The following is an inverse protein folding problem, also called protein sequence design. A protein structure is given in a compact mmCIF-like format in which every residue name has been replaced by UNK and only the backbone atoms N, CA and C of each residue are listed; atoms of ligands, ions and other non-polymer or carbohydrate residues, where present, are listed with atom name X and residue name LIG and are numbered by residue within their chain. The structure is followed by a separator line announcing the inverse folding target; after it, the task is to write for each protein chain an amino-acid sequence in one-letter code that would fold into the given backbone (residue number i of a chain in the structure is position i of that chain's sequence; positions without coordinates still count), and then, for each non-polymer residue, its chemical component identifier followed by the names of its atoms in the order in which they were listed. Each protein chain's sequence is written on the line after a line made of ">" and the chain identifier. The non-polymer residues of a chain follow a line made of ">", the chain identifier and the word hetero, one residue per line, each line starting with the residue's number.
data_IF_953493645838
#
_entry.id   IF_953493645838
#
_cell.length_a   1.000
_cell.length_b   1.000
_cell.length_c   1.000
_cell.angle_alpha   90.00
_cell.angle_beta   90.00
_cell.angle_gamma   90.00
#
_symmetry.space_group_name_H-M   'P 1'
#
loop_
_entity.id
_entity.type
_entity.pdbx_description
1 polymer ?
#
# COMPACT_ATOMS: atom_id res chain seq x y z
N UNK A 1 -36.28 1.88 -61.34
CA UNK A 1 -35.35 2.13 -60.48
C UNK A 1 -34.57 3.40 -60.99
N UNK A 2 -34.87 4.89 -60.08
CA UNK A 2 -34.12 5.42 -60.58
C UNK A 2 -33.26 5.79 -59.54
N UNK A 3 -31.58 5.54 -59.82
CA UNK A 3 -30.64 5.82 -59.23
C UNK A 3 -30.55 7.32 -59.16
N UNK A 4 -30.84 7.95 -58.14
CA UNK A 4 -30.62 9.39 -57.54
C UNK A 4 -29.20 9.29 -57.69
N UNK A 5 -28.02 9.83 -58.53
CA UNK A 5 -26.91 10.73 -58.16
C UNK A 5 -27.22 11.87 -57.50
N UNK A 6 -26.59 11.64 -56.28
CA UNK A 6 -26.01 12.63 -55.70
C UNK A 6 -25.21 13.17 -56.40
N UNK A 7 -25.48 14.46 -57.27
CA UNK A 7 -24.47 15.50 -58.03
C UNK A 7 -24.11 16.00 -56.51
N UNK A 8 -22.59 15.17 -56.40
CA UNK A 8 -21.49 16.75 -55.00
C UNK A 8 -21.84 17.77 -56.62
N UNK A 9 -22.37 18.64 -56.04
CA UNK A 9 -22.38 20.29 -56.49
C UNK A 9 -21.02 21.07 -55.71
N UNK A 10 -20.26 21.44 -56.20
CA UNK A 10 -18.84 21.79 -55.87
C UNK A 10 -19.46 23.56 -55.06
N UNK A 11 -19.58 23.51 -54.24
CA UNK A 11 -20.34 24.71 -53.50
C UNK A 11 -18.93 25.61 -53.63
N UNK A 12 -18.68 26.20 -54.61
CA UNK A 12 -17.67 27.44 -54.64
C UNK A 12 -18.40 29.03 -54.75
N UNK A 13 -17.53 29.71 -53.79
CA UNK A 13 -18.40 30.84 -54.50
C UNK A 13 -18.16 31.44 -55.89
N UNK A 14 -18.66 32.96 -56.21
CA UNK A 14 -18.59 33.10 -57.50
C UNK A 14 -17.19 33.78 -57.82
N UNK A 15 -16.25 33.81 -56.83
CA UNK A 15 -15.00 34.22 -56.50
C UNK A 15 -13.70 32.66 -56.58
N UNK A 16 -14.47 31.82 -57.00
CA UNK A 16 -13.75 30.53 -56.84
C UNK A 16 -13.27 29.87 -55.15
N UNK A 17 -13.75 30.38 -54.03
CA UNK A 17 -13.13 30.05 -52.84
C UNK A 17 -14.37 29.29 -52.16
N UNK A 18 -13.81 28.31 -51.31
CA UNK A 18 -14.38 27.23 -51.18
C UNK A 18 -14.83 27.54 -49.57
N UNK A 19 -16.12 27.63 -49.67
CA UNK A 19 -17.48 28.02 -48.22
C UNK A 19 -16.92 27.08 -47.05
N UNK A 20 -16.98 28.33 -45.77
CA UNK A 20 -16.73 27.94 -44.73
C UNK A 20 -17.88 26.61 -44.45
N UNK A 21 -17.28 26.02 -43.16
CA UNK A 21 -18.43 24.97 -42.74
C UNK A 21 -17.90 24.75 -41.15
N UNK A 22 -18.54 24.25 -40.20
CA UNK A 22 -18.63 24.13 -38.79
C UNK A 22 -18.76 22.37 -38.28
N UNK A 23 -17.40 22.10 -37.81
CA UNK A 23 -16.91 20.54 -37.43
C UNK A 23 -17.82 21.04 -35.75
N UNK A 24 -18.42 19.82 -35.31
CA UNK A 24 -18.29 19.90 -34.06
C UNK A 24 -18.01 18.53 -33.51
N UNK A 25 -17.31 18.24 -32.17
CA UNK A 25 -16.19 16.85 -31.94
C UNK A 25 -17.26 16.90 -30.71
N UNK A 26 -18.07 15.73 -30.11
CA UNK A 26 -18.68 15.48 -28.67
C UNK A 26 -17.80 13.89 -28.66
N UNK A 27 -16.98 14.01 -27.48
CA UNK A 27 -16.30 12.75 -26.90
C UNK A 27 -17.13 11.98 -25.50
N UNK A 28 -16.99 10.74 -25.56
CA UNK A 28 -17.41 9.96 -24.70
C UNK A 28 -16.96 8.67 -24.31
N UNK A 29 -16.92 8.43 -22.69
CA UNK A 29 -16.46 7.13 -22.19
C UNK A 29 -17.62 6.23 -21.98
N UNK A 30 -17.04 4.98 -22.04
CA UNK A 30 -18.01 3.91 -21.07
C UNK A 30 -17.87 4.06 -19.63
N UNK A 31 -17.05 4.18 -19.23
CA UNK A 31 -16.75 4.15 -17.60
C UNK A 31 -15.64 5.72 -17.16
N UNK A 32 -16.40 6.36 -16.53
CA UNK A 32 -15.78 7.75 -15.82
C UNK A 32 -14.29 7.39 -14.78
N UNK A 33 -14.31 6.37 -14.39
CA UNK A 33 -13.48 5.71 -13.25
C UNK A 33 -12.92 4.54 -13.72
N UNK A 34 -12.44 4.23 -14.28
CA UNK A 34 -11.85 2.60 -14.65
C UNK A 34 -10.84 2.14 -13.92
N UNK A 35 -10.81 1.30 -13.60
CA UNK A 35 -9.91 0.76 -12.86
C UNK A 35 -8.27 0.30 -13.42
N UNK A 36 -7.20 0.74 -12.82
CA UNK A 36 -5.83 0.27 -13.69
C UNK A 36 -5.87 -0.93 -14.69
N UNK A 37 -5.45 -1.68 -15.38
CA UNK A 37 -5.86 -2.71 -16.38
C UNK A 37 -7.00 -3.59 -16.70
N UNK A 38 -7.65 -2.51 -16.49
CA UNK A 38 -9.14 -2.57 -16.73
C UNK A 38 -9.23 -1.71 -18.72
N UNK A 39 -10.71 -2.42 -19.11
CA UNK A 39 -10.55 -1.68 -20.65
C UNK A 39 -11.54 -0.83 -20.73
N UNK A 40 -11.17 0.29 -21.28
CA UNK A 40 -12.58 1.11 -21.47
C UNK A 40 -12.76 1.83 -23.08
N UNK A 41 -14.38 2.12 -23.59
CA UNK A 41 -14.28 2.20 -24.62
C UNK A 41 -14.79 4.46 -24.80
N UNK A 42 -13.99 4.60 -25.91
CA UNK A 42 -13.85 5.93 -25.95
C UNK A 42 -15.10 5.78 -27.47
N UNK A 43 -15.60 6.70 -27.51
CA UNK A 43 -16.49 7.23 -28.47
C UNK A 43 -16.13 8.70 -29.27
N UNK A 44 -15.57 9.27 -30.29
CA UNK A 44 -15.61 10.17 -30.97
C UNK A 44 -16.51 10.61 -31.70
N UNK A 45 -17.36 11.43 -31.92
CA UNK A 45 -18.52 11.62 -32.40
C UNK A 45 -18.16 13.05 -33.15
N UNK A 46 -17.47 12.99 -34.33
CA UNK A 46 -17.56 13.91 -34.93
C UNK A 46 -18.63 14.72 -36.40
N UNK A 47 -19.27 15.94 -36.11
CA UNK A 47 -20.51 16.09 -36.72
C UNK A 47 -20.30 17.38 -37.55
N UNK A 48 -20.49 17.42 -38.86
CA UNK A 48 -20.48 18.67 -39.29
C UNK A 48 -21.96 18.97 -39.29
N UNK A 49 -21.74 20.38 -38.55
CA UNK A 49 -23.20 21.55 -37.76
C UNK A 49 -23.35 22.78 -39.02
N UNK A 50 -22.45 22.97 -40.26
CA UNK A 50 -22.17 23.94 -40.87
C UNK A 50 -23.45 23.72 -42.30
N UNK A 51 -23.32 24.86 -42.71
CA UNK A 51 -24.17 24.84 -43.75
C UNK A 51 -23.60 24.00 -44.89
N UNK A 52 -22.50 23.55 -45.36
CA UNK A 52 -21.61 23.27 -46.27
C UNK A 52 -21.08 21.84 -46.08
N UNK A 53 -20.59 21.16 -47.08
CA UNK A 53 -19.83 19.83 -47.18
C UNK A 53 -18.59 20.35 -46.73
N UNK A 54 -18.12 19.56 -45.22
CA UNK A 54 -16.42 19.55 -44.47
C UNK A 54 -15.35 18.94 -45.20
N UNK A 55 -14.49 18.96 -46.28
CA UNK A 55 -13.44 18.39 -47.10
C UNK A 55 -12.50 18.01 -46.20
N UNK A 56 -12.22 17.07 -46.11
CA UNK A 56 -10.75 16.83 -46.48
C UNK A 56 -10.68 17.10 -45.11
N UNK A 57 -11.41 16.30 -44.71
CA UNK A 57 -11.44 16.23 -42.48
C UNK A 57 -10.36 15.22 -41.87
N UNK A 58 -9.26 15.84 -41.57
CA UNK A 58 -8.23 15.65 -41.14
C UNK A 58 -8.36 15.07 -39.11
N UNK A 59 -8.33 14.01 -38.59
CA UNK A 59 -8.71 13.58 -36.99
C UNK A 59 -7.11 13.35 -36.50
N UNK A 60 -6.69 13.81 -35.49
CA UNK A 60 -5.97 13.13 -34.52
C UNK A 60 -6.33 12.71 -33.53
N UNK A 61 -6.34 11.36 -32.95
CA UNK A 61 -6.73 11.47 -31.56
C UNK A 61 -5.76 10.43 -30.54
N UNK A 62 -5.11 11.15 -29.80
CA UNK A 62 -3.69 10.97 -28.79
C UNK A 62 -4.53 11.26 -27.42
N UNK A 63 -4.06 9.78 -26.77
CA UNK A 63 -3.86 9.54 -25.31
C UNK A 63 -2.35 9.76 -24.92
N UNK A 64 -2.13 10.06 -23.15
CA UNK A 64 -1.12 9.73 -22.36
C UNK A 64 -0.82 8.45 -22.46
N UNK A 65 0.63 8.32 -21.79
CA UNK A 65 1.26 7.52 -21.50
C UNK A 65 0.41 6.01 -20.47
N UNK A 66 -0.47 6.58 -20.04
CA UNK A 66 -1.46 5.66 -18.97
C UNK A 66 -1.93 4.38 -19.67
N UNK A 67 -2.44 4.50 -20.61
CA UNK A 67 -3.39 3.42 -21.76
C UNK A 67 -2.25 3.09 -23.26
N UNK A 68 -3.10 2.42 -23.52
CA UNK A 68 -2.69 1.81 -24.88
C UNK A 68 -3.57 1.34 -25.83
N UNK A 69 -3.93 1.74 -27.06
CA UNK A 69 -4.97 2.06 -28.19
C UNK A 69 -5.19 0.44 -28.66
N UNK A 70 -6.08 -0.15 -28.59
CA UNK A 70 -5.93 -1.29 -28.87
C UNK A 70 -6.46 -1.35 -29.97
N UNK A 71 -5.52 -1.53 -31.40
CA UNK A 71 -5.67 -1.37 -32.81
C UNK A 71 -7.13 -2.35 -33.04
N UNK A 72 -7.41 -3.69 -32.86
CA UNK A 72 -8.10 -4.75 -33.70
C UNK A 72 -9.87 -4.24 -32.99
N UNK A 73 -9.65 -2.97 -31.96
CA UNK A 73 -10.64 -2.09 -32.07
C UNK A 73 -11.03 -1.19 -32.55
N UNK A 74 -10.36 -0.48 -33.06
CA UNK A 74 -10.84 0.65 -33.77
C UNK A 74 -11.52 0.45 -35.02
N UNK A 75 -12.73 1.31 -34.96
CA UNK A 75 -13.61 1.36 -36.13
C UNK A 75 -14.10 2.79 -35.85
N UNK A 76 -14.30 2.98 -37.41
CA UNK A 76 -14.86 4.40 -38.04
C UNK A 76 -16.28 4.35 -37.99
N UNK A 77 -17.08 4.63 -37.98
CA UNK A 77 -18.65 4.52 -38.44
C UNK A 77 -19.32 5.57 -39.30
N UNK A 78 -19.76 5.78 -40.57
CA UNK A 78 -20.35 6.79 -41.29
C UNK A 78 -22.12 7.23 -40.25
N UNK A 79 -22.15 8.05 -40.86
CA UNK A 79 -23.80 8.66 -40.27
C UNK A 79 -24.96 7.73 -40.48
N UNK A 80 -24.81 6.63 -41.11
CA UNK A 80 -25.92 5.67 -40.39
C UNK A 80 -25.37 4.35 -40.25
N UNK A 81 -24.41 4.38 -39.09
CA UNK A 81 -23.48 3.51 -38.53
C UNK A 81 -22.89 2.17 -38.62
N UNK A 82 -22.66 2.34 -40.58
CA UNK A 82 -21.72 1.31 -40.81
C UNK A 82 -20.30 1.19 -40.94
N UNK A 83 -19.80 0.69 -40.47
CA UNK A 83 -18.01 0.27 -40.10
C UNK A 83 -17.96 0.77 -41.48
N UNK A 84 -16.63 1.61 -41.71
CA UNK A 84 -16.41 2.19 -42.87
C UNK A 84 -14.95 2.55 -42.69
N UNK A 85 -14.11 1.59 -41.95
CA UNK A 85 -12.62 1.79 -41.20
C UNK A 85 -12.04 1.41 -42.48
N UNK A 86 -11.72 0.29 -43.36
CA UNK A 86 -11.16 -0.30 -44.32
C UNK A 86 -11.58 0.77 -45.39
N UNK A 87 -12.43 1.82 -45.64
CA UNK A 87 -12.64 2.89 -46.82
C UNK A 87 -12.01 4.14 -46.18
N UNK A 88 -11.08 4.78 -44.83
CA UNK A 88 -10.75 5.42 -44.68
C UNK A 88 -9.06 5.63 -44.94
N UNK A 89 -9.24 7.02 -45.30
CA UNK A 89 -8.00 7.13 -45.94
C UNK A 89 -6.71 7.17 -44.34
N UNK A 90 -5.25 7.18 -44.90
CA UNK A 90 -4.59 7.38 -44.80
C UNK A 90 -4.59 7.48 -42.78
N UNK A 91 -5.27 6.09 -42.50
CA UNK A 91 -5.53 5.57 -40.87
C UNK A 91 -4.46 5.15 -40.52
N UNK A 92 -3.77 5.73 -39.83
CA UNK A 92 -2.81 4.78 -38.88
C UNK A 92 -3.21 4.72 -37.35
N UNK A 93 -2.68 4.13 -36.92
CA UNK A 93 -2.91 3.49 -35.41
C UNK A 93 -1.73 2.69 -35.08
N UNK A 94 -1.37 3.67 -33.92
CA UNK A 94 -0.12 3.47 -32.64
C UNK A 94 -0.10 3.48 -31.46
N UNK A 95 0.61 3.05 -30.56
CA UNK A 95 0.37 3.07 -29.38
C UNK A 95 -0.77 3.77 -28.78
N UNK A 96 -0.42 4.78 -28.78
CA UNK A 96 -1.03 6.33 -28.14
C UNK A 96 -1.86 7.33 -28.99
N UNK A 97 -1.56 6.66 -30.23
CA UNK A 97 -2.10 7.57 -31.31
C UNK A 97 -2.86 6.98 -32.76
N UNK A 98 -3.93 7.77 -33.05
CA UNK A 98 -5.10 7.35 -34.24
C UNK A 98 -5.08 8.82 -34.93
N UNK A 99 -4.86 8.51 -36.46
CA UNK A 99 -5.13 9.50 -37.26
C UNK A 99 -5.43 9.02 -38.37
N UNK A 100 -6.22 9.65 -39.20
CA UNK A 100 -6.82 9.34 -40.34
C UNK A 100 -7.62 10.48 -41.31
N UNK A 101 -7.62 10.66 -42.27
CA UNK A 101 -8.64 11.15 -43.39
C UNK A 101 -9.73 11.03 -43.79
N UNK A 102 -11.28 12.20 -43.46
CA UNK A 102 -12.38 11.79 -44.00
C UNK A 102 -12.76 12.47 -45.20
N UNK A 103 -13.07 12.14 -46.06
CA UNK A 103 -13.24 12.61 -47.72
C UNK A 103 -14.33 14.03 -47.04
N UNK A 104 -15.37 13.47 -47.25
CA UNK A 104 -16.31 14.92 -47.14
C UNK A 104 -17.19 14.16 -45.97
N UNK A 105 -17.48 15.35 -44.84
CA UNK A 105 -18.96 14.96 -44.38
C UNK A 105 -19.92 16.14 -44.76
N UNK A 106 -21.11 15.40 -45.23
CA UNK A 106 -22.26 16.22 -45.33
C UNK A 106 -22.72 16.94 -44.57
N UNK A 107 -23.33 18.07 -44.84
CA UNK A 107 -24.35 18.61 -43.89
C UNK A 107 -25.04 18.07 -43.31
N UNK A 108 -25.28 18.27 -41.64
CA UNK A 108 -26.24 17.10 -40.51
C UNK A 108 -25.49 15.84 -40.57
N UNK A 109 -24.09 15.48 -40.93
CA UNK A 109 -23.62 14.21 -40.98
C UNK A 109 -22.75 14.13 -40.14
N UNK A 110 -22.50 13.44 -39.68
CA UNK A 110 -21.49 12.51 -38.80
C UNK A 110 -20.67 11.38 -38.85
N UNK A 111 -19.84 10.96 -38.38
CA UNK A 111 -18.48 10.38 -38.39
C UNK A 111 -18.21 9.77 -36.79
N UNK A 112 -18.12 8.32 -36.80
CA UNK A 112 -17.98 8.04 -35.10
C UNK A 112 -17.03 7.23 -35.09
N UNK A 113 -15.78 8.05 -34.88
CA UNK A 113 -14.53 6.38 -33.64
C UNK A 113 -14.39 6.27 -32.96
N UNK A 114 -14.72 5.11 -32.36
CA UNK A 114 -14.74 3.97 -31.52
C UNK A 114 -13.71 3.28 -31.48
N UNK A 115 -12.94 3.04 -30.19
CA UNK A 115 -11.36 2.28 -30.08
C UNK A 115 -11.71 2.23 -28.41
N UNK A 116 -11.11 0.75 -27.74
CA UNK A 116 -10.74 0.53 -26.49
C UNK A 116 -8.85 1.57 -26.39
N UNK A 117 -9.11 1.19 -25.00
CA UNK A 117 -7.84 1.85 -24.05
C UNK A 117 -8.09 1.09 -23.07
N UNK A 118 -6.36 -0.06 -23.24
CA UNK A 118 -6.11 -0.63 -21.88
C UNK A 118 -5.71 0.12 -21.06
N UNK A 119 -5.74 0.18 -20.04
CA UNK A 119 -4.97 1.15 -18.91
C UNK A 119 -3.64 0.45 -18.34
N UNK A 120 -2.64 0.81 -18.13
CA UNK A 120 -1.48 0.37 -17.64
C UNK A 120 -1.65 0.09 -15.74
N UNK A 121 -1.02 -0.70 -15.64
CA UNK A 121 -0.34 -1.21 -13.77
C UNK A 121 -0.48 0.52 -13.51
N UNK A 122 -1.08 0.84 -12.28
CA UNK A 122 -0.31 2.31 -11.44
C UNK A 122 -0.53 1.92 -10.27
N UNK A 123 0.82 2.27 -9.69
CA UNK A 123 0.90 2.57 -8.15
C UNK A 123 0.06 3.58 -6.92
N UNK A 124 -0.30 4.79 -7.84
CA UNK A 124 -1.52 5.30 -7.03
C UNK A 124 -2.63 6.23 -8.54
N UNK A 125 -3.71 6.35 -8.07
CA UNK A 125 -4.59 7.03 -8.94
C UNK A 125 -3.90 8.00 -9.39
N UNK A 126 -4.49 7.98 -11.13
CA UNK A 126 -4.07 8.76 -11.60
C UNK A 126 -4.91 9.49 -13.06
N UNK A 127 -4.80 10.57 -13.28
CA UNK A 127 -5.79 11.19 -14.56
C UNK A 127 -5.20 11.13 -15.60
N UNK A 128 -5.78 10.19 -16.46
CA UNK A 128 -5.41 9.94 -17.94
C UNK A 128 -6.34 10.94 -18.80
N UNK A 129 -5.69 11.46 -19.59
CA UNK A 129 -5.55 12.76 -20.49
C UNK A 129 -5.76 12.05 -21.83
N UNK A 130 -6.70 12.73 -22.66
CA UNK A 130 -6.50 12.85 -23.72
C UNK A 130 -7.37 13.67 -24.91
N UNK A 131 -6.90 13.63 -26.06
CA UNK A 131 -7.19 15.06 -26.89
C UNK A 131 -7.43 14.56 -28.54
N UNK A 132 -8.45 14.79 -28.18
CA UNK A 132 -9.03 15.21 -30.41
C UNK A 132 -8.95 16.31 -31.19
N UNK A 133 -7.95 16.07 -32.12
CA UNK A 133 -8.35 17.02 -33.34
C UNK A 133 -8.84 16.76 -34.35
N UNK A 134 -9.84 17.80 -34.71
CA UNK A 134 -10.14 17.52 -36.23
C UNK A 134 -10.15 19.30 -36.85
N UNK A 135 -9.96 18.68 -38.22
CA UNK A 135 -9.82 19.77 -38.86
C UNK A 135 -9.90 19.74 -40.20
N UNK A 136 -11.07 20.16 -41.08
CA UNK A 136 -11.19 20.73 -42.39
C UNK A 136 -10.76 21.36 -43.04
N UNK A 137 -10.38 20.56 -44.49
CA UNK A 137 -9.63 21.91 -45.50
C UNK A 137 -10.52 23.53 -45.11
N UNK A 138 -11.68 23.66 -44.86
CA UNK A 138 -12.87 24.29 -45.13
C UNK A 138 -13.35 24.80 -43.54
N UNK A 139 -12.71 24.25 -42.82
CA UNK A 139 -12.99 24.68 -41.06
C UNK A 139 -12.14 25.41 -40.19
N UNK A 140 -12.34 25.81 -38.96
CA UNK A 140 -11.26 26.08 -37.88
C UNK A 140 -11.06 24.59 -37.81
N UNK A 141 -9.79 24.26 -36.57
CA UNK A 141 -9.28 23.13 -35.88
C UNK A 141 -10.27 23.74 -34.37
N UNK A 142 -10.88 22.20 -34.84
CA UNK A 142 -11.40 21.89 -33.39
C UNK A 142 -10.79 20.87 -32.59
N UNK A 143 -10.91 21.59 -31.13
CA UNK A 143 -10.18 20.23 -30.19
C UNK A 143 -10.94 20.22 -29.24
N UNK A 144 -10.97 19.32 -28.15
CA UNK A 144 -11.03 18.53 -27.49
C UNK A 144 -10.16 18.04 -26.09
N UNK A 145 -10.46 18.16 -25.06
CA UNK A 145 -9.26 17.67 -24.35
C UNK A 145 -10.75 16.91 -23.01
N UNK A 146 -10.30 15.64 -22.87
CA UNK A 146 -11.14 14.60 -22.29
C UNK A 146 -10.31 14.09 -20.82
N UNK A 147 -10.24 14.16 -19.59
CA UNK A 147 -9.78 13.85 -18.50
C UNK A 147 -11.19 13.10 -17.56
N UNK A 148 -10.03 11.55 -17.89
CA UNK A 148 -10.91 10.59 -16.66
C UNK A 148 -9.89 10.11 -15.65
N UNK A 149 -10.20 9.58 -14.34
CA UNK A 149 -9.67 9.46 -13.29
C UNK A 149 -9.29 7.64 -13.45
N UNK A 150 -8.13 7.38 -13.02
CA UNK A 150 -8.25 6.00 -12.93
C UNK A 150 -7.54 5.61 -12.15
N UNK A 151 -8.61 4.51 -11.20
CA UNK A 151 -8.47 4.39 -9.61
C UNK A 151 -7.23 2.68 -9.90
N UNK A 152 -6.13 2.77 -8.75
CA UNK A 152 -5.73 2.02 -8.45
C UNK A 152 -6.31 0.69 -7.88
N UNK A 153 -5.82 -0.09 -8.70
CA UNK A 153 -6.60 -1.63 -7.97
C UNK A 153 -5.53 -2.39 -7.45
N UNK A 154 -6.29 -2.26 -5.70
CA UNK A 154 -5.89 -2.51 -4.41
C UNK A 154 -5.67 -4.09 -4.82
N UNK A 155 -4.29 -4.53 -4.67
CA UNK A 155 -3.97 -5.97 -4.72
C UNK A 155 -4.07 -6.89 -3.46
N UNK A 156 -5.15 -7.24 -2.32
CA UNK A 156 -5.24 -7.27 -1.09
C UNK A 156 -4.90 -8.55 -1.18
N UNK A 157 -3.65 -8.87 0.35
CA UNK A 157 -3.44 -10.02 0.39
C UNK A 157 -3.41 -10.37 2.14
N UNK A 158 -3.11 -11.35 2.57
CA UNK A 158 -3.19 -12.35 3.81
C UNK A 158 -2.00 -12.37 4.48
N UNK A 159 -1.89 -11.50 5.68
CA UNK A 159 -0.62 -11.92 6.63
C UNK A 159 -1.64 -13.03 8.11
N UNK A 160 -0.43 -14.02 8.16
CA UNK A 160 -0.29 -14.89 9.38
C UNK A 160 0.49 -14.01 10.40
N UNK A 161 -0.20 -13.97 12.20
CA UNK A 161 0.71 -13.24 13.25
C UNK A 161 0.38 -14.55 14.52
N UNK A 162 1.82 -15.04 15.10
CA UNK A 162 1.92 -15.61 15.73
C UNK A 162 3.01 -15.10 16.95
N UNK A 163 2.53 -15.31 18.19
CA UNK A 163 3.04 -14.81 19.28
C UNK A 163 3.51 -15.99 20.47
N UNK A 164 4.58 -15.81 20.86
CA UNK A 164 5.10 -16.73 22.26
C UNK A 164 5.66 -16.30 22.93
N UNK A 165 6.21 -17.20 23.81
CA UNK A 165 7.05 -16.49 25.31
C UNK A 165 7.65 -17.25 25.64
N UNK A 166 9.07 -17.03 26.36
CA UNK A 166 10.11 -18.38 26.54
C UNK A 166 9.20 -19.13 27.79
N UNK A 167 9.28 -17.95 29.01
CA UNK A 167 8.57 -18.99 30.11
C UNK A 167 6.97 -18.42 30.26
N UNK A 168 6.23 -19.22 30.73
CA UNK A 168 4.67 -18.77 31.26
C UNK A 168 4.65 -18.84 32.84
N UNK A 169 5.81 -18.83 33.34
CA UNK A 169 5.50 -17.97 34.67
C UNK A 169 7.77 -17.71 35.05
N UNK A 170 7.03 -16.44 35.90
CA UNK A 170 8.33 -15.67 36.21
C UNK A 170 8.80 -15.24 37.84
N UNK A 171 9.55 -15.31 38.00
CA UNK A 171 9.63 -14.24 39.59
C UNK A 171 9.42 -12.68 39.43
N UNK A 172 8.49 -11.75 40.37
CA UNK A 172 9.03 -9.93 39.98
C UNK A 172 10.38 -10.00 40.21
N UNK A 173 11.10 -8.54 39.10
CA UNK A 173 11.97 -8.50 38.62
C UNK A 173 12.93 -9.47 37.42
N UNK A 174 12.50 -10.66 37.22
CA UNK A 174 13.01 -11.28 36.04
C UNK A 174 12.46 -10.77 34.88
N UNK A 175 13.00 -10.87 33.82
CA UNK A 175 12.80 -10.95 32.40
C UNK A 175 12.79 -11.70 31.93
N UNK A 176 12.23 -11.63 30.55
CA UNK A 176 11.50 -12.39 29.93
C UNK A 176 11.61 -12.60 28.17
N UNK A 177 11.65 -13.23 27.34
CA UNK A 177 11.65 -12.98 26.11
C UNK A 177 10.43 -13.18 25.37
N UNK A 178 9.87 -12.28 24.59
CA UNK A 178 8.35 -12.81 23.98
C UNK A 178 9.30 -12.67 22.09
N UNK A 179 8.40 -13.37 21.82
CA UNK A 179 8.67 -13.33 20.19
C UNK A 179 7.41 -13.16 19.53
N UNK A 180 7.25 -12.70 18.18
CA UNK A 180 6.76 -12.42 17.09
C UNK A 180 6.92 -13.13 15.63
N UNK A 181 6.07 -13.79 15.49
CA UNK A 181 6.33 -13.97 13.66
C UNK A 181 5.11 -13.97 13.14
N UNK A 182 5.38 -12.87 11.60
CA UNK A 182 4.31 -12.44 11.00
C UNK A 182 5.02 -13.16 9.48
N UNK A 183 4.32 -12.95 8.68
CA UNK A 183 4.27 -14.44 7.55
C UNK A 183 2.78 -13.63 6.84
N UNK A 184 3.69 -13.13 5.55
CA UNK A 184 2.65 -13.06 4.34
C UNK A 184 2.80 -14.31 4.31
N UNK A 185 0.95 -15.02 3.78
CA UNK A 185 0.52 -16.40 3.17
C UNK A 185 -0.39 -16.02 2.15
N UNK A 186 -0.14 -14.88 1.89
CA UNK A 186 -0.76 -14.36 0.57
C UNK A 186 -0.32 -14.43 -0.98
N UNK A 187 -1.12 -13.84 -1.81
CA UNK A 187 -0.39 -13.45 -3.48
C UNK A 187 0.09 -12.50 -4.09
N UNK A 188 0.09 -11.47 -2.77
CA UNK A 188 0.92 -10.17 -3.42
C UNK A 188 1.94 -9.69 -1.65
N UNK A 189 2.37 -8.54 -2.45
CA UNK A 189 2.91 -8.33 -1.09
C UNK A 189 2.20 -7.15 -0.36
N UNK A 190 2.53 -7.82 1.17
CA UNK A 190 1.81 -6.20 2.10
C UNK A 190 2.51 -5.23 2.16
N UNK A 191 1.86 -4.13 2.13
CA UNK A 191 2.26 -2.82 2.12
C UNK A 191 1.71 -2.17 3.20
N UNK A 192 2.87 -1.35 3.37
CA UNK A 192 2.89 -0.66 5.09
C UNK A 192 2.26 -1.12 6.40
N UNK A 193 2.57 -2.61 6.88
CA UNK A 193 2.46 -3.45 7.91
C UNK A 193 2.43 -2.65 9.05
N UNK A 194 1.59 -2.37 10.20
CA UNK A 194 2.14 -1.74 11.12
C UNK A 194 1.81 -3.31 12.38
N UNK A 195 2.37 -3.32 13.17
CA UNK A 195 2.76 -4.57 14.14
C UNK A 195 2.53 -3.42 15.13
N UNK A 196 1.52 -4.14 16.36
CA UNK A 196 0.52 -3.40 17.41
C UNK A 196 0.71 -4.17 18.49
N UNK A 197 2.03 -4.81 19.62
CA UNK A 197 2.19 -5.27 20.72
C UNK A 197 1.83 -4.29 22.01
N UNK A 198 0.65 -4.91 22.67
CA UNK A 198 0.13 -4.22 24.15
C UNK A 198 0.48 -5.30 25.30
N UNK A 199 1.23 -4.82 25.85
CA UNK A 199 1.66 -5.11 27.47
C UNK A 199 0.64 -4.95 28.46
N UNK A 200 -0.06 -5.64 29.11
CA UNK A 200 -0.58 -5.46 30.09
C UNK A 200 -0.79 -5.80 31.40
N UNK A 201 -0.52 -5.21 32.60
CA UNK A 201 -0.36 -5.98 33.93
C UNK A 201 1.37 -5.05 34.50
N UNK A 202 1.75 -5.20 35.31
CA UNK A 202 3.41 -4.96 35.62
C UNK A 202 4.26 -5.02 35.65
N UNK A 203 4.62 -4.43 34.08
CA UNK A 203 5.80 -5.17 33.53
C UNK A 203 6.18 -4.01 32.51
N UNK A 204 7.37 -4.15 31.69
CA UNK A 204 7.61 -3.41 31.00
C UNK A 204 8.79 -3.28 29.55
N UNK A 205 8.11 -3.24 28.16
CA UNK A 205 10.01 -3.36 27.45
C UNK A 205 10.75 -3.09 27.68
N UNK A 206 11.45 -4.11 27.29
CA UNK A 206 13.42 -3.05 27.82
C UNK A 206 13.69 -2.62 26.56
N UNK A 207 14.35 -1.62 26.67
CA UNK A 207 14.99 -0.27 25.60
C UNK A 207 16.56 -0.75 24.71
N UNK A 208 16.15 -1.28 23.43
CA UNK A 208 16.97 -1.79 22.98
C UNK A 208 17.36 -3.78 22.57
N UNK A 209 16.47 -3.80 23.44
CA UNK A 209 16.47 -5.56 23.24
C UNK A 209 15.66 -6.26 22.15
N UNK A 210 15.26 -5.09 21.31
CA UNK A 210 14.44 -5.86 20.01
C UNK A 210 15.53 -6.49 18.78
N UNK A 211 15.41 -7.76 18.99
CA UNK A 211 15.97 -8.66 17.47
C UNK A 211 15.18 -8.59 16.38
N UNK A 212 15.59 -8.12 14.83
CA UNK A 212 14.70 -8.84 13.92
C UNK A 212 15.60 -9.95 13.35
N UNK A 213 15.23 -11.23 13.01
CA UNK A 213 15.46 -12.12 12.08
C UNK A 213 14.52 -12.30 11.12
N UNK A 214 15.24 -12.65 9.68
CA UNK A 214 14.43 -12.89 8.85
C UNK A 214 14.04 -11.91 7.77
N UNK A 215 14.97 -10.06 7.95
CA UNK A 215 14.75 -9.53 7.79
C UNK A 215 15.37 -8.77 6.62
N UNK A 216 16.22 -9.74 5.46
CA UNK A 216 16.97 -9.75 4.55
C UNK A 216 16.34 -8.65 3.53
N UNK A 217 16.60 -7.50 3.37
CA UNK A 217 16.61 -5.97 2.68
C UNK A 217 15.37 -5.70 3.15
N UNK A 218 14.40 -5.62 4.29
CA UNK A 218 13.56 -5.05 4.55
C UNK A 218 13.61 -3.75 5.27
N UNK A 219 12.64 -2.52 4.88
CA UNK A 219 12.92 -1.78 5.57
C UNK A 219 11.90 -1.66 6.79
N UNK A 220 12.61 -2.07 8.05
CA UNK A 220 11.51 -1.94 9.50
C UNK A 220 11.87 -1.02 10.22
N UNK A 221 10.90 -0.17 10.74
CA UNK A 221 10.90 1.00 11.64
C UNK A 221 10.34 0.58 12.85
N UNK A 222 10.95 0.79 13.96
CA UNK A 222 10.80 0.49 15.12
C UNK A 222 10.29 1.90 15.70
N UNK A 223 8.73 1.91 16.14
CA UNK A 223 8.03 3.10 16.80
C UNK A 223 7.86 3.34 17.87
N UNK A 224 8.53 2.57 19.12
CA UNK A 224 9.02 2.27 20.24
C UNK A 224 7.17 1.73 21.05
N UNK A 225 7.41 1.30 21.86
CA UNK A 225 6.53 0.61 23.13
C UNK A 225 5.70 -0.66 22.13
N UNK A 226 6.65 -1.25 21.63
CA UNK A 226 5.96 -2.82 20.75
C UNK A 226 5.46 -2.22 19.41
N UNK A 227 5.56 -0.88 19.14
CA UNK A 227 5.14 -0.96 17.57
C UNK A 227 5.80 -1.34 16.57
N UNK A 228 6.08 -1.58 15.47
CA UNK A 228 6.88 -1.58 14.17
C UNK A 228 6.00 -1.69 12.97
N UNK A 229 6.66 -0.89 12.17
CA UNK A 229 6.32 -0.76 10.58
C UNK A 229 7.53 -1.60 9.73
N UNK A 230 6.81 -2.22 8.86
CA UNK A 230 7.40 -2.86 8.09
C UNK A 230 6.76 -1.99 6.43
N UNK A 231 7.92 -0.99 5.59
CA UNK A 231 7.59 -0.95 4.26
C UNK A 231 6.46 -1.97 3.47
N UNK A 232 6.90 -2.76 3.02
CA UNK A 232 6.70 -3.92 2.25
C UNK A 232 6.89 -5.30 2.75
N UNK A 233 6.69 -6.16 3.18
CA UNK A 233 6.71 -7.03 3.41
C UNK A 233 6.20 -8.34 1.99
N UNK A 234 7.25 -8.86 1.32
CA UNK A 234 6.53 -9.90 0.27
C UNK A 234 6.42 -10.73 0.66
N UNK A 235 5.25 -11.16 -0.38
CA UNK A 235 4.41 -12.67 -1.03
C UNK A 235 5.22 -13.87 -0.47
N UNK A 236 5.02 -15.09 0.64
CA UNK A 236 5.84 -16.07 1.11
C UNK A 236 6.78 -15.51 2.35
N UNK A 237 7.22 -14.78 2.32
CA UNK A 237 8.52 -13.62 3.35
C UNK A 237 7.86 -13.83 4.79
N UNK A 238 8.29 -14.44 5.56
CA UNK A 238 8.01 -13.98 7.23
C UNK A 238 9.27 -12.92 7.81
N UNK A 239 8.92 -12.26 9.39
CA UNK A 239 9.73 -11.95 10.23
C UNK A 239 9.44 -12.77 11.16
N UNK A 240 10.91 -12.49 11.74
CA UNK A 240 10.95 -12.90 13.61
C UNK A 240 11.20 -11.72 14.26
N UNK A 241 10.24 -11.07 15.32
CA UNK A 241 10.98 -10.10 16.17
C UNK A 241 10.84 -10.34 17.48
N UNK A 242 12.62 -10.32 18.04
CA UNK A 242 12.54 -11.09 19.59
C UNK A 242 12.82 -9.63 20.32
N UNK A 243 11.81 -9.76 21.55
CA UNK A 243 12.27 -8.34 22.90
C UNK A 243 12.10 -9.06 24.08
N UNK A 244 12.82 -8.08 24.78
CA UNK A 244 12.57 -8.59 26.19
C UNK A 244 11.64 -7.69 26.57
N UNK A 245 11.13 -8.62 28.27
CA UNK A 245 10.18 -7.60 28.86
C UNK A 245 10.77 -7.88 30.24
N UNK A 246 10.94 -6.74 31.32
CA UNK A 246 11.18 -6.89 32.58
C UNK A 246 9.78 -6.96 33.57
N UNK A 247 9.55 -7.54 34.27
CA UNK A 247 8.21 -7.88 35.10
C UNK A 247 8.93 -7.08 36.32
N UNK A 248 7.87 -5.42 36.65
CA UNK A 248 8.22 -5.02 37.97
C UNK A 248 8.01 -5.84 39.39
N UNK A 249 9.12 -5.31 40.53
CA UNK A 249 8.95 -5.76 41.67
C UNK A 249 7.38 -5.68 42.27
N UNK A 250 7.27 -7.10 42.91
CA UNK A 250 5.02 -6.87 43.34
C UNK A 250 5.49 -7.76 44.50
N UNK A 251 4.24 -7.38 45.31
CA UNK A 251 4.59 -8.35 46.85
C UNK A 251 3.38 -10.01 46.65
N UNK A 252 2.81 -9.65 45.26
CA UNK A 252 1.45 -10.48 45.49
C UNK A 252 1.78 -11.53 44.34
N UNK A 253 0.94 -12.75 44.09
CA UNK A 253 1.09 -12.71 42.51
C UNK A 253 0.19 -11.67 41.61
N UNK A 254 0.82 -12.01 40.64
CA UNK A 254 0.02 -11.34 38.95
C UNK A 254 -0.28 -12.23 38.13
N UNK A 255 -0.99 -11.37 36.82
CA UNK A 255 -0.89 -12.09 35.73
C UNK A 255 -0.55 -10.75 34.52
N UNK A 256 0.33 -10.89 33.90
CA UNK A 256 0.85 -9.87 32.96
C UNK A 256 0.04 -10.60 31.51
N UNK A 257 -0.34 -10.07 30.60
CA UNK A 257 -1.05 -10.24 29.61
C UNK A 257 -0.05 -9.81 28.16
N UNK A 258 -0.04 -10.36 27.46
CA UNK A 258 0.91 -9.26 26.16
C UNK A 258 0.18 -9.75 24.57
N UNK A 259 -0.45 -8.70 23.71
CA UNK A 259 -1.15 -8.95 23.28
C UNK A 259 -0.81 -8.17 21.65
N UNK A 260 -0.86 -8.98 20.87
CA UNK A 260 -0.23 -8.58 19.31
C UNK A 260 -1.30 -8.63 18.31
N UNK A 261 -1.30 -7.55 17.50
CA UNK A 261 -2.28 -7.57 16.51
C UNK A 261 -1.17 -7.29 15.07
N UNK A 262 -1.43 -7.52 14.10
CA UNK A 262 -0.94 -5.92 12.72
C UNK A 262 -1.89 -6.02 11.68
N UNK A 263 -1.68 -5.27 10.85
CA UNK A 263 -2.63 -4.99 9.79
C UNK A 263 -1.73 -4.05 8.65
N UNK A 264 -1.78 -4.41 7.42
CA UNK A 264 -1.16 -3.58 6.28
C UNK A 264 -2.25 -2.66 5.12
N UNK A 265 -1.80 -1.91 4.63
CA UNK A 265 -2.66 -1.27 3.74
C UNK A 265 -3.39 -2.42 3.17
N UNK A 266 -3.45 -2.98 2.50
CA UNK A 266 -4.07 -4.08 1.41
C UNK A 266 -4.12 -5.14 2.15
N UNK A 267 -4.58 -5.26 3.76
CA UNK A 267 -4.37 -6.64 4.29
C UNK A 267 -5.72 -6.20 5.54
N UNK A 268 -6.10 -7.63 5.67
CA UNK A 268 -6.89 -7.21 6.82
C UNK A 268 -6.14 -7.34 7.77
N UNK A 269 -6.59 -7.28 9.17
CA UNK A 269 -6.29 -7.05 10.66
C UNK A 269 -6.54 -8.07 11.20
N UNK A 270 -5.14 -8.82 11.26
CA UNK A 270 -4.72 -10.17 11.82
C UNK A 270 -4.34 -10.40 13.20
N UNK A 271 -4.51 -11.26 14.13
CA UNK A 271 -4.54 -11.64 15.33
C UNK A 271 -3.65 -13.35 15.29
N UNK A 272 -3.33 -13.56 16.27
CA UNK A 272 -2.70 -14.83 17.05
C UNK A 272 -4.10 -15.79 16.92
N UNK A 273 -3.93 -16.76 17.45
CA UNK A 273 -4.96 -18.04 17.62
C UNK A 273 -5.28 -17.29 18.92
N UNK A 274 -4.37 -17.23 19.96
CA UNK A 274 -4.44 -16.98 21.31
C UNK A 274 -4.99 -15.25 21.16
N UNK A 275 -6.86 -14.60 20.24
CA UNK A 275 -7.10 -13.58 20.82
C UNK A 275 -6.77 -12.70 22.10
N UNK A 276 -6.81 -13.20 23.28
CA UNK A 276 -6.65 -12.56 24.71
C UNK A 276 -5.10 -12.29 24.95
N UNK A 277 -4.18 -12.69 23.77
CA UNK A 277 -2.85 -12.66 24.34
C UNK A 277 -2.41 -13.61 25.13
N UNK A 278 -0.81 -13.64 25.01
CA UNK A 278 0.29 -14.55 26.10
C UNK A 278 0.06 -13.86 27.39
N UNK A 279 -0.37 -15.23 28.17
CA UNK A 279 -0.27 -14.91 29.71
C UNK A 279 0.93 -15.55 29.99
N UNK A 280 1.26 -14.30 31.51
CA UNK A 280 3.15 -15.11 31.96
C UNK A 280 2.03 -14.69 33.44
N UNK A 281 2.81 -15.94 34.31
CA UNK A 281 2.25 -15.25 36.13
C UNK A 281 3.72 -15.12 36.22
N UNK A 282 3.32 -14.33 37.16
CA UNK A 282 3.98 -13.14 37.82
C UNK A 282 4.34 -13.32 39.50
N UNK A 283 5.26 -14.42 39.76
CA UNK A 283 4.92 -14.94 41.60
C UNK A 283 5.92 -13.83 42.22
N UNK A 284 4.69 -13.39 43.23
CA UNK A 284 5.37 -12.20 44.08
C UNK A 284 5.87 -12.65 45.16
N UNK A 285 6.82 -11.77 45.64
CA UNK A 285 7.67 -11.88 46.67
C UNK A 285 7.13 -12.28 48.37
N UNK A 286 5.80 -12.32 48.24
CA UNK A 286 5.27 -12.97 49.27
C UNK A 286 5.07 -13.99 49.95
N UNK A 287 4.76 -15.10 48.25
CA UNK A 287 4.66 -16.01 47.87
C UNK A 287 6.31 -16.80 48.02
N UNK A 288 7.03 -16.44 47.73
CA UNK A 288 8.36 -16.62 48.25
C UNK A 288 9.01 -17.30 49.25
N UNK A 289 8.97 -15.95 49.90
CA UNK A 289 8.49 -15.90 51.34
C UNK A 289 8.10 -17.09 52.06
N UNK A 290 6.82 -17.19 51.52
CA UNK A 290 6.30 -18.35 52.35
C UNK A 290 7.02 -19.58 52.54
N UNK A 291 7.24 -19.67 50.90
CA UNK A 291 7.88 -21.30 50.38
C UNK A 291 9.11 -20.96 51.47
N UNK A 292 9.95 -20.49 51.78
CA UNK A 292 11.26 -20.36 52.31
C UNK A 292 10.88 -20.47 53.77
N UNK A 293 9.80 -19.82 54.47
CA UNK A 293 9.31 -19.81 55.99
C UNK A 293 9.08 -21.09 56.08
N UNK A 294 9.45 -22.23 57.32
CA UNK A 294 8.95 -23.31 57.57
C UNK A 294 7.42 -23.53 58.17
N UNK A 295 6.35 -23.96 58.11
CA UNK A 295 5.33 -24.45 59.09
C UNK A 295 5.89 -24.22 60.41
N UNK A 296 4.87 -23.40 61.28
CA UNK A 296 5.04 -22.82 62.70
C UNK A 296 5.11 -23.83 63.36
N UNK A 297 6.21 -24.37 63.71
CA UNK A 297 6.52 -25.56 64.63
C UNK A 297 8.37 -25.96 64.84
N UNK A 298 8.82 -25.41 63.84
CA UNK A 298 10.77 -25.36 63.98
C UNK A 298 10.96 -24.14 64.21
N UNK A 299 10.39 -22.88 64.84
CA UNK A 299 10.28 -21.76 65.00
C UNK A 299 11.80 -21.18 65.54
N UNK A 300 12.65 -22.51 66.34
CA UNK A 300 14.05 -21.68 67.07
C UNK A 300 15.09 -21.40 66.66
N UNK A 301 15.72 -22.67 65.32
CA UNK A 301 16.92 -22.48 64.66
C UNK A 301 17.28 -21.75 63.63
N UNK A 302 15.63 -21.73 62.96
CA UNK A 302 15.50 -20.51 61.45
C UNK A 302 15.24 -19.02 62.04
N UNK A 303 14.67 -18.39 63.09
CA UNK A 303 15.05 -17.11 63.23
C UNK A 303 16.16 -16.66 63.47
N UNK A 304 17.50 -17.48 64.36
CA UNK A 304 18.74 -17.43 63.95
C UNK A 304 19.61 -17.17 63.15
N UNK A 305 19.18 -18.41 62.02
CA UNK A 305 19.66 -18.30 60.83
C UNK A 305 19.21 -16.78 59.59
N UNK A 306 17.88 -16.57 59.81
CA UNK A 306 17.25 -15.18 59.01
C UNK A 306 18.11 -14.38 60.09
N UNK A 307 18.01 -14.45 61.22
CA UNK A 307 19.00 -13.27 61.46
C UNK A 307 20.76 -13.02 61.22
N UNK A 308 21.00 -14.02 61.18
CA UNK A 308 22.31 -14.39 60.63
C UNK A 308 22.54 -13.70 59.13
N UNK A 309 21.98 -14.05 58.76
CA UNK A 309 21.28 -13.92 57.29
C UNK A 309 21.66 -12.10 56.82
N UNK A 310 20.55 -11.27 57.79
CA UNK A 310 20.21 -10.10 58.11
C UNK A 310 21.48 -9.17 58.14
N UNK A 311 22.02 -9.97 59.31
CA UNK A 311 22.91 -9.59 59.49
C UNK A 311 24.17 -9.13 58.62
N UNK A 312 24.34 -10.52 58.65
CA UNK A 312 25.86 -11.00 57.12
C UNK A 312 25.61 -10.17 56.04
N UNK A 313 24.51 -10.57 55.14
CA UNK A 313 24.45 -9.68 54.19
C UNK A 313 24.73 -8.43 53.83
N UNK A 314 24.45 -7.43 55.02
CA UNK A 314 25.30 -5.85 54.68
C UNK A 314 26.68 -6.04 54.79
N UNK A 315 27.09 -6.74 55.80
CA UNK A 315 28.74 -7.03 55.92
C UNK A 315 29.35 -7.30 54.23
N UNK A 316 28.61 -8.88 53.75
CA UNK A 316 29.57 -8.90 52.93
C UNK A 316 29.10 -7.87 51.85
N UNK A 317 28.46 -7.35 51.59
CA UNK A 317 27.91 -6.17 50.77
C UNK A 317 29.10 -5.22 50.99
N UNK A 318 29.03 -4.14 52.03
CA UNK A 318 30.21 -3.12 52.72
C UNK A 318 31.72 -4.03 52.51
N UNK A 319 31.70 -4.89 52.92
CA UNK A 319 33.34 -5.58 52.32
C UNK A 319 33.57 -5.81 50.98
N UNK A 320 32.73 -6.03 49.95
CA UNK A 320 32.70 -6.12 48.60
C UNK A 320 32.84 -4.78 47.98
N UNK A 321 31.89 -3.51 48.48
CA UNK A 321 32.36 -2.49 48.43
C UNK A 321 33.57 -1.66 48.46
N UNK A 322 33.91 -1.73 49.76
CA UNK A 322 35.14 -1.63 50.56
C UNK A 322 36.59 -2.05 49.70
N UNK A 323 36.88 -3.51 49.32
CA UNK A 323 37.39 -3.67 48.43
C UNK A 323 37.22 -3.09 46.71
N UNK A 324 36.20 -3.40 45.99
CA UNK A 324 36.13 -2.51 45.12
C UNK A 324 37.17 -1.25 45.20
N UNK A 325 36.35 -0.16 46.37
CA UNK A 325 37.22 0.95 46.53
C UNK A 325 38.67 0.90 46.49
N UNK A 326 39.15 0.36 47.49
CA UNK A 326 40.71 -0.07 47.62
C UNK A 326 41.31 -0.27 46.23
N UNK A 327 40.95 -1.62 45.22
CA UNK A 327 41.22 -1.65 43.74
C UNK A 327 41.14 -0.29 43.01
N UNK A 328 40.50 0.43 43.20
CA UNK A 328 40.17 1.83 42.33
C UNK A 328 41.36 3.17 42.92
N UNK A 329 41.35 2.92 44.11
CA UNK A 329 42.56 3.37 44.68
C UNK A 329 43.48 3.47 44.13
N UNK A 330 44.08 2.22 44.51
CA UNK A 330 45.44 1.31 43.79
C UNK A 330 45.71 1.83 41.95
N UNK A 331 45.10 1.13 41.65
CA UNK A 331 44.42 1.84 40.27
C UNK A 331 45.28 3.05 39.77
N UNK A 332 44.37 4.32 40.49
CA UNK A 332 44.53 5.74 40.61
C UNK A 332 45.99 6.07 40.75
N UNK A 333 46.83 5.02 42.07
CA UNK A 333 48.09 5.35 42.62
C UNK A 333 49.36 5.04 41.38
N UNK A 334 49.12 3.72 40.28
CA UNK A 334 49.83 3.12 39.92
C UNK A 334 49.65 3.62 38.30
N UNK A 335 48.59 4.49 38.02
CA UNK A 335 48.80 5.61 36.92
C UNK A 335 49.19 7.06 37.38
N UNK A 336 49.99 7.35 38.68
CA UNK A 336 50.31 8.51 38.93
C UNK A 336 52.08 8.52 39.17
N UNK A 337 52.02 6.76 38.68
CA UNK A 337 53.93 7.04 38.73
C UNK A 337 54.06 6.55 36.97
#
# INVERSE_FOLDING_TARGET
>A
MNTEEVTNKDEINVDGTIKDTNIEIVKTLEKNNPKDTDKNTYTVDIRNKGEYVARGVTVEEKIDKNGEILKDTVKVLNSKGEDVTKKITDLKIEKDMITFTIDNIGKNENYKLVYDVKYNEIEKTEEMVSVTKVKAKNSKEEIIVTKNKIDVTVKETKLEIEKTVEKKEVRAGEKNTYIITLKNIGKYDAKDVIIEDKLIGNAKYIENSVKIENNDNLEIEQLGNGRFKIKVLPKEKSIIIRYEVEYLKQEEDSIVTNKVEAKGSNTDKVYPKEKEGVKVKVVGVKDLIQKILPKAGERSKLIYIILAIIILMPSIILRREYIQAKKRQNMRRNRKR
#
